data_IF_308092421024
#
_entry.id   IF_308092421024
#
_cell.length_a   1.000
_cell.length_b   1.000
_cell.length_c   1.000
_cell.angle_alpha   90.00
_cell.angle_beta   90.00
_cell.angle_gamma   90.00
#
_symmetry.space_group_name_H-M   'P 1'
#
loop_
_entity.id
_entity.type
_entity.pdbx_description
1 polymer ?
#
# COMPACT_ATOMS: atom_id res chain seq x y z
N UNK A 1 -18.62 52.63 -26.79
CA UNK A 1 -18.53 51.59 -25.74
C UNK A 1 -18.61 50.11 -25.94
N UNK A 2 -17.36 49.99 -26.06
CA UNK A 2 -17.13 48.45 -26.75
C UNK A 2 -16.47 48.11 -25.05
N UNK A 3 -17.65 46.86 -24.55
CA UNK A 3 -17.19 46.25 -23.40
C UNK A 3 -15.47 45.24 -23.33
N UNK A 4 -15.05 45.81 -23.01
CA UNK A 4 -13.52 44.43 -22.76
C UNK A 4 -13.73 43.51 -22.05
N UNK A 5 -13.82 42.39 -21.91
CA UNK A 5 -13.57 40.86 -21.88
C UNK A 5 -12.54 41.08 -20.87
N UNK A 6 -12.25 41.43 -19.71
CA UNK A 6 -11.25 41.02 -18.95
C UNK A 6 -10.82 39.62 -18.44
N UNK A 7 -10.02 38.82 -19.14
CA UNK A 7 -10.07 37.66 -19.24
C UNK A 7 -9.16 37.38 -17.60
N UNK A 8 -10.01 36.85 -16.24
CA UNK A 8 -9.46 35.97 -15.31
C UNK A 8 -8.47 35.39 -15.66
N UNK A 9 -7.12 35.77 -15.15
CA UNK A 9 -5.81 34.81 -15.43
C UNK A 9 -6.09 34.40 -14.31
N UNK A 10 -6.44 32.36 -14.14
CA UNK A 10 -6.30 31.30 -13.14
C UNK A 10 -4.36 31.08 -13.51
N UNK A 11 -3.27 31.76 -12.62
CA UNK A 11 -2.53 31.22 -12.74
C UNK A 11 -2.11 29.61 -12.02
N UNK A 12 -2.41 28.67 -13.12
CA UNK A 12 -2.08 27.45 -13.39
C UNK A 12 -0.97 27.64 -13.18
N UNK A 13 0.55 27.95 -11.81
CA UNK A 13 1.73 27.22 -12.46
C UNK A 13 1.78 25.67 -13.11
N UNK A 14 2.43 26.43 -14.19
CA UNK A 14 3.04 25.16 -15.48
C UNK A 14 4.35 24.50 -14.71
N UNK A 15 4.05 23.34 -14.02
CA UNK A 15 5.52 22.44 -13.58
C UNK A 15 6.38 22.65 -15.10
N UNK A 16 7.63 23.20 -14.89
CA UNK A 16 8.46 22.51 -16.15
C UNK A 16 9.31 21.57 -15.67
N UNK A 17 8.49 20.58 -16.52
CA UNK A 17 8.91 19.38 -16.75
C UNK A 17 10.05 18.91 -17.63
N UNK A 18 11.03 20.37 -18.30
CA UNK A 18 12.41 20.09 -18.86
C UNK A 18 12.89 19.15 -17.86
N UNK A 19 12.64 19.50 -16.24
CA UNK A 19 14.13 18.25 -15.48
C UNK A 19 13.64 16.87 -15.17
N UNK A 20 13.01 16.34 -15.95
CA UNK A 20 11.83 14.88 -15.65
C UNK A 20 13.62 14.25 -16.42
N UNK A 21 14.02 14.63 -17.60
CA UNK A 21 14.94 13.99 -18.92
C UNK A 21 16.30 14.19 -18.02
N UNK A 22 16.49 14.69 -16.68
CA UNK A 22 17.71 14.82 -15.92
C UNK A 22 17.86 12.98 -15.33
N UNK A 23 16.42 12.53 -14.76
CA UNK A 23 16.56 11.40 -14.22
C UNK A 23 17.29 10.35 -14.96
N UNK A 24 18.26 9.67 -14.03
CA UNK A 24 18.47 8.51 -14.96
C UNK A 24 17.38 7.27 -15.21
N UNK A 25 16.78 7.06 -14.03
CA UNK A 25 15.36 6.05 -14.28
C UNK A 25 14.39 6.79 -15.23
N UNK A 26 14.42 7.71 -15.52
CA UNK A 26 13.49 8.12 -16.47
C UNK A 26 14.23 8.40 -18.16
N UNK A 27 15.49 8.26 -18.27
CA UNK A 27 15.61 8.46 -19.62
C UNK A 27 15.48 7.21 -20.35
N UNK A 28 15.13 7.72 -21.55
CA UNK A 28 14.99 6.87 -22.67
C UNK A 28 16.20 5.40 -22.95
N UNK A 29 16.00 4.39 -22.68
CA UNK A 29 16.83 3.30 -23.04
C UNK A 29 16.68 2.18 -24.47
N UNK A 30 16.72 3.07 -25.31
CA UNK A 30 16.03 2.25 -26.63
C UNK A 30 17.15 1.02 -27.31
N UNK A 31 18.15 0.50 -26.07
CA UNK A 31 18.76 -0.48 -26.41
C UNK A 31 18.31 -1.93 -25.40
N UNK A 32 18.01 -1.30 -24.16
CA UNK A 32 18.36 -2.46 -23.24
C UNK A 32 16.67 -3.15 -23.33
N UNK A 33 16.70 -3.42 -24.18
CA UNK A 33 15.57 -4.84 -24.46
C UNK A 33 15.93 -6.52 -24.00
N UNK A 34 17.21 -6.17 -23.19
CA UNK A 34 17.75 -7.42 -22.40
C UNK A 34 17.49 -7.39 -21.07
N UNK A 35 17.22 -8.15 -20.33
CA UNK A 35 17.52 -8.24 -18.88
C UNK A 35 18.69 -7.86 -17.96
N UNK A 36 19.57 -8.77 -18.78
CA UNK A 36 21.18 -9.15 -18.43
C UNK A 36 21.89 -8.34 -19.30
N UNK A 37 23.26 -8.04 -18.72
CA UNK A 37 23.24 -7.93 -17.10
C UNK A 37 22.60 -6.85 -16.26
N UNK A 38 22.38 -7.56 -15.24
CA UNK A 38 21.73 -6.43 -14.34
C UNK A 38 22.70 -5.60 -13.72
N UNK A 39 22.23 -4.00 -14.39
CA UNK A 39 22.06 -3.02 -13.72
C UNK A 39 22.15 -2.36 -11.96
N UNK A 40 21.06 -2.60 -11.70
CA UNK A 40 20.45 -2.22 -10.44
C UNK A 40 19.91 -3.40 -9.67
N UNK A 41 21.08 -3.84 -8.80
CA UNK A 41 21.18 -5.49 -8.02
C UNK A 41 20.25 -5.00 -6.83
N UNK A 42 20.52 -3.75 -6.17
CA UNK A 42 18.85 -3.61 -5.09
C UNK A 42 17.32 -3.69 -5.24
N UNK A 43 17.83 -3.14 -6.61
CA UNK A 43 16.32 -2.42 -7.33
C UNK A 43 15.73 -4.21 -7.71
N UNK A 44 16.33 -5.07 -8.51
CA UNK A 44 16.44 -6.44 -8.74
C UNK A 44 16.40 -7.50 -7.44
N UNK A 45 16.75 -7.03 -6.00
CA UNK A 45 16.41 -7.81 -5.06
C UNK A 45 15.36 -7.85 -4.61
N UNK A 46 14.49 -6.46 -4.86
CA UNK A 46 13.48 -5.76 -4.23
C UNK A 46 12.57 -6.86 -5.03
N UNK A 47 12.61 -7.07 -6.42
CA UNK A 47 11.73 -7.84 -7.48
C UNK A 47 11.99 -9.31 -6.61
N UNK A 48 12.91 -9.82 -6.38
CA UNK A 48 13.12 -11.09 -6.26
C UNK A 48 12.27 -11.53 -4.65
N UNK A 49 13.10 -10.30 -3.90
CA UNK A 49 11.94 -10.84 -2.72
C UNK A 49 9.86 -10.68 -2.41
N UNK A 50 9.69 -9.93 -3.68
CA UNK A 50 8.53 -9.64 -3.97
C UNK A 50 7.91 -10.92 -4.44
N UNK A 51 8.67 -11.84 -5.81
CA UNK A 51 8.11 -12.80 -6.45
C UNK A 51 8.39 -14.08 -5.37
N UNK A 52 9.55 -13.89 -4.32
CA UNK A 52 9.53 -15.06 -3.31
C UNK A 52 8.20 -14.81 -2.27
N UNK A 53 7.30 -13.63 -2.56
CA UNK A 53 6.28 -13.68 -1.41
C UNK A 53 4.92 -13.96 -2.14
N UNK A 54 5.00 -13.92 -3.37
CA UNK A 54 3.83 -14.38 -4.08
C UNK A 54 2.94 -15.39 -3.59
N UNK A 55 1.41 -15.18 -3.61
CA UNK A 55 0.58 -16.04 -3.39
C UNK A 55 -1.17 -15.86 -3.99
N UNK A 56 -1.88 -16.97 -4.12
CA UNK A 56 -3.07 -16.72 -4.62
C UNK A 56 -4.58 -16.63 -3.57
N UNK A 57 -5.43 -16.08 -4.43
CA UNK A 57 -6.97 -16.11 -3.63
C UNK A 57 -7.52 -17.13 -3.04
N UNK A 58 -6.71 -18.11 -3.81
CA UNK A 58 -7.37 -20.07 -3.26
C UNK A 58 -6.92 -20.15 -2.04
N UNK A 59 -5.32 -19.58 -1.70
CA UNK A 59 -4.90 -19.86 -0.50
C UNK A 59 -5.76 -19.56 0.91
N UNK A 60 -6.41 -18.84 0.75
CA UNK A 60 -7.24 -18.05 1.51
C UNK A 60 -8.29 -18.82 2.02
N UNK A 61 -8.76 -20.17 3.25
CA UNK A 61 -10.10 -20.52 3.85
C UNK A 61 -11.08 -19.38 4.33
N UNK A 62 -12.23 -19.64 3.71
CA UNK A 62 -13.24 -18.99 4.37
C UNK A 62 -14.25 -19.19 4.89
N UNK A 63 -13.84 -21.06 5.62
CA UNK A 63 -15.15 -21.42 5.83
C UNK A 63 -15.30 -21.07 7.00
N UNK A 64 -14.91 -20.77 7.98
CA UNK A 64 -14.89 -20.70 8.96
C UNK A 64 -15.14 -19.03 9.12
N UNK A 65 -14.89 -18.55 8.67
CA UNK A 65 -15.33 -16.66 8.60
C UNK A 65 -16.82 -16.89 8.65
N UNK A 66 -17.45 -17.68 7.90
CA UNK A 66 -18.81 -17.48 8.11
C UNK A 66 -19.81 -17.58 9.07
N UNK A 67 -19.23 -18.60 10.27
CA UNK A 67 -19.87 -18.67 11.32
C UNK A 67 -19.01 -17.80 12.05
N UNK A 68 -18.29 -17.02 12.10
CA UNK A 68 -18.05 -15.87 12.94
C UNK A 68 -18.27 -14.20 12.57
N UNK A 69 -18.59 -14.14 10.96
CA UNK A 69 -19.56 -13.51 10.84
C UNK A 69 -20.94 -12.95 11.55
N UNK A 70 -21.66 -14.16 11.45
CA UNK A 70 -22.61 -14.44 12.07
C UNK A 70 -23.32 -14.13 13.64
N UNK A 71 -21.69 -14.42 14.09
CA UNK A 71 -21.43 -13.80 15.94
C UNK A 71 -21.70 -11.98 15.71
N UNK A 72 -20.80 -11.67 15.18
CA UNK A 72 -20.50 -10.10 15.25
C UNK A 72 -21.46 -9.23 15.31
N UNK A 73 -21.39 -8.65 15.88
CA UNK A 73 -22.44 -7.78 16.40
C UNK A 73 -23.08 -6.55 14.53
N UNK A 74 -23.94 -5.92 14.96
CA UNK A 74 -23.83 -5.10 13.68
C UNK A 74 -23.26 -4.18 13.31
N UNK A 75 -22.91 -3.89 14.64
CA UNK A 75 -21.65 -2.03 14.11
C UNK A 75 -20.05 -3.15 13.97
N UNK A 76 -19.78 -4.10 14.11
CA UNK A 76 -18.64 -5.04 13.37
C UNK A 76 -18.73 -5.40 12.22
N UNK A 77 -20.07 -5.99 12.12
CA UNK A 77 -20.24 -6.20 10.54
C UNK A 77 -20.13 -4.79 9.56
N UNK A 78 -21.49 -3.78 10.18
CA UNK A 78 -21.27 -2.38 9.58
C UNK A 78 -19.82 -1.75 9.52
N UNK A 79 -18.51 -2.24 10.46
CA UNK A 79 -17.21 -1.55 10.02
C UNK A 79 -16.74 -2.46 8.91
N UNK A 80 -16.46 -3.83 9.09
CA UNK A 80 -15.85 -4.55 8.31
C UNK A 80 -16.60 -4.93 6.60
N UNK A 81 -17.81 -4.17 6.35
CA UNK A 81 -18.53 -4.21 5.18
C UNK A 81 -17.93 -3.21 4.65
N UNK A 82 -17.93 -1.84 4.95
CA UNK A 82 -17.30 -0.83 4.70
C UNK A 82 -15.58 -0.42 4.35
N UNK A 83 -15.06 -1.02 5.30
CA UNK A 83 -13.49 -1.40 5.02
C UNK A 83 -13.09 -2.33 3.84
N UNK A 84 -14.09 -3.33 3.36
CA UNK A 84 -13.59 -4.16 2.55
C UNK A 84 -14.53 -3.40 1.29
N UNK A 85 -15.55 -2.61 1.39
CA UNK A 85 -15.79 -1.94 0.69
C UNK A 85 -15.03 -1.03 -0.48
N UNK A 86 -14.18 -0.18 0.65
CA UNK A 86 -13.26 0.71 0.52
C UNK A 86 -11.87 -0.05 0.20
N UNK A 87 -11.15 -1.46 0.62
CA UNK A 87 -10.30 -1.71 -0.11
C UNK A 87 -10.69 -1.85 -1.53
N UNK A 88 -12.04 -2.89 -1.90
CA UNK A 88 -12.11 -3.01 -3.12
C UNK A 88 -11.82 -2.15 -4.55
N UNK A 89 -12.70 -0.96 -3.82
CA UNK A 89 -12.66 0.69 -5.10
C UNK A 89 -11.36 1.11 -5.05
N UNK A 90 -10.54 0.99 -3.95
CA UNK A 90 -8.89 1.47 -4.03
C UNK A 90 -7.65 1.07 -4.76
N UNK A 91 -7.96 -0.67 -4.98
CA UNK A 91 -6.75 -0.96 -5.13
C UNK A 91 -7.27 -0.77 -7.04
N UNK A 92 -7.85 -0.93 -7.64
CA UNK A 92 -8.70 -0.11 -9.18
C UNK A 92 -7.84 0.94 -8.95
N UNK A 93 -7.88 1.60 -8.66
CA UNK A 93 -7.23 3.25 -8.93
C UNK A 93 -5.92 2.68 -8.56
N UNK A 94 -5.23 2.40 -7.78
CA UNK A 94 -3.45 2.24 -7.21
C UNK A 94 -3.16 1.34 -8.85
N UNK A 95 -4.04 0.25 -8.83
CA UNK A 95 -3.53 -0.25 -10.13
C UNK A 95 -3.65 0.32 -11.58
N UNK A 96 -4.74 1.26 -12.19
CA UNK A 96 -4.50 1.96 -13.14
C UNK A 96 -3.02 3.31 -13.52
N UNK A 97 -3.22 3.62 -11.55
CA UNK A 97 -1.80 4.46 -11.40
C UNK A 97 -0.57 3.72 -12.01
N UNK A 98 -0.79 2.42 -11.54
CA UNK A 98 0.47 1.47 -11.78
C UNK A 98 0.64 1.47 -13.43
N UNK A 99 -0.27 1.13 -13.80
CA UNK A 99 -0.15 0.69 -15.44
C UNK A 99 0.35 1.77 -16.30
N UNK A 100 -0.83 2.92 -16.20
CA UNK A 100 -0.68 4.00 -16.78
C UNK A 100 0.41 5.23 -16.65
N UNK A 101 1.12 5.20 -15.35
CA UNK A 101 1.67 5.98 -15.02
C UNK A 101 2.86 5.30 -14.61
N UNK A 102 3.52 5.17 -13.41
CA UNK A 102 5.02 4.21 -12.76
C UNK A 102 5.46 3.14 -14.26
N UNK A 103 4.88 2.74 -14.15
CA UNK A 103 5.60 1.50 -15.20
C UNK A 103 6.09 2.01 -16.88
N UNK A 104 5.48 2.87 -16.57
CA UNK A 104 5.49 3.73 -18.71
C UNK A 104 6.55 4.43 -18.41
N UNK A 105 6.60 5.18 -17.29
CA UNK A 105 7.79 6.30 -16.99
C UNK A 105 8.98 5.90 -16.39
N UNK A 106 8.99 5.14 -15.57
CA UNK A 106 10.55 3.80 -15.71
C UNK A 106 11.09 3.25 -16.84
N UNK A 107 12.32 3.26 -16.87
CA UNK A 107 13.02 3.14 -18.16
C UNK A 107 14.37 1.83 -17.71
N UNK A 108 14.45 1.89 -15.85
CA UNK A 108 14.80 0.84 -15.59
C UNK A 108 14.41 -0.70 -15.48
N UNK A 109 15.25 -1.65 -16.80
CA UNK A 109 14.20 -3.26 -16.81
C UNK A 109 14.19 -3.84 -15.40
N UNK A 110 14.89 -3.48 -14.42
CA UNK A 110 14.55 -3.96 -13.21
C UNK A 110 13.63 -3.47 -12.33
N UNK A 111 13.29 -2.26 -12.17
CA UNK A 111 12.09 -1.97 -11.83
C UNK A 111 11.00 -1.87 -12.81
N UNK A 112 10.77 -1.93 -13.96
CA UNK A 112 9.53 -2.04 -14.40
C UNK A 112 9.22 -3.84 -13.87
N UNK A 113 10.22 -4.68 -13.53
CA UNK A 113 9.92 -6.08 -13.34
C UNK A 113 9.31 -5.92 -11.86
N UNK A 114 9.55 -5.39 -10.85
CA UNK A 114 8.88 -5.05 -10.08
C UNK A 114 7.25 -4.43 -10.10
N UNK A 115 7.04 -3.29 -10.51
CA UNK A 115 5.73 -2.95 -11.19
C UNK A 115 5.02 -3.72 -11.71
N UNK A 116 5.73 -4.88 -12.71
CA UNK A 116 4.91 -6.09 -13.55
C UNK A 116 4.33 -6.97 -12.38
N UNK A 117 5.14 -7.02 -11.12
CA UNK A 117 4.81 -8.18 -9.88
C UNK A 117 3.74 -7.41 -9.37
N UNK A 118 4.00 -6.15 -8.96
CA UNK A 118 2.94 -5.54 -8.49
C UNK A 118 1.69 -5.49 -8.90
N UNK A 119 1.55 -4.98 -10.22
CA UNK A 119 0.02 -5.02 -10.99
C UNK A 119 -0.52 -5.80 -10.90
N UNK A 120 -0.06 -7.28 -10.94
CA UNK A 120 -0.18 -8.38 -11.00
C UNK A 120 -1.11 -8.66 -9.27
N UNK A 121 0.01 -8.38 -8.23
CA UNK A 121 -0.25 -8.36 -7.01
C UNK A 121 -1.49 -8.13 -6.52
N UNK A 122 -1.65 -6.71 -7.19
CA UNK A 122 -2.77 -5.54 -7.10
C UNK A 122 -3.94 -6.34 -7.52
N UNK A 123 -3.97 -7.72 -8.66
CA UNK A 123 -5.06 -8.23 -8.92
C UNK A 123 -5.38 -9.11 -8.47
N UNK A 124 -5.12 -9.81 -8.16
CA UNK A 124 -5.11 -10.91 -6.76
C UNK A 124 -5.70 -9.94 -5.50
N UNK A 125 -5.35 -8.96 -4.83
CA UNK A 125 -5.55 -8.24 -4.33
C UNK A 125 -7.09 -7.84 -4.17
N UNK A 126 -7.50 -7.15 -5.41
CA UNK A 126 -8.72 -6.76 -5.88
C UNK A 126 -9.43 -8.38 -6.04
N UNK A 127 -9.10 -9.16 -6.37
CA UNK A 127 -9.97 -10.52 -6.28
C UNK A 127 -10.41 -11.17 -5.03
N UNK A 128 -9.57 -10.99 -3.99
CA UNK A 128 -9.32 -11.19 -2.80
C UNK A 128 -10.59 -10.33 -1.59
N UNK A 129 -10.45 -9.03 -2.21
CA UNK A 129 -11.47 -8.38 -1.58
C UNK A 129 -13.24 -8.57 -2.23
N UNK A 130 -13.12 -9.15 -3.35
CA UNK A 130 -14.24 -9.08 -4.14
C UNK A 130 -14.68 -10.68 -3.61
N UNK A 131 -14.26 -11.56 -3.00
CA UNK A 131 -14.64 -12.77 -2.98
C UNK A 131 -14.86 -12.52 -0.85
N UNK A 132 -14.26 -12.00 -0.10
CA UNK A 132 -14.18 -11.58 0.98
C UNK A 132 -16.20 -10.86 0.95
N UNK A 133 -16.24 -10.13 0.25
CA UNK A 133 -17.17 -9.08 0.24
C UNK A 133 -18.33 -10.38 -0.23
N UNK A 134 -18.28 -10.92 -1.41
CA UNK A 134 -19.29 -12.16 -1.56
C UNK A 134 -19.40 -13.39 -0.83
N UNK A 135 -18.33 -13.33 0.08
CA UNK A 135 -18.75 -14.53 1.12
C UNK A 135 -19.58 -14.05 2.27
N UNK A 136 -19.00 -13.13 3.20
CA UNK A 136 -19.76 -12.27 3.93
C UNK A 136 -21.25 -11.36 3.40
N UNK A 137 -21.10 -10.96 2.33
CA UNK A 137 -22.94 -10.16 2.18
C UNK A 137 -23.22 -11.29 1.36
N UNK A 138 -24.73 -11.35 1.68
CA UNK A 138 -25.45 -12.08 1.12
C UNK A 138 -26.40 -11.31 -0.11
N UNK A 139 -26.79 -9.92 0.68
CA UNK A 139 -27.76 -9.46 -0.01
C UNK A 139 -27.33 -8.56 -1.77
N UNK A 140 -27.89 -8.92 -2.85
CA UNK A 140 -27.29 -8.20 -3.99
C UNK A 140 -27.31 -6.64 -3.79
N UNK A 141 -28.31 -6.37 -3.36
CA UNK A 141 -28.13 -4.86 -3.19
C UNK A 141 -27.17 -3.96 -2.42
N UNK A 142 -27.11 -4.53 -1.10
CA UNK A 142 -25.65 -3.91 -0.56
C UNK A 142 -24.67 -4.28 -1.16
N UNK A 143 -24.49 -5.30 -1.79
CA UNK A 143 -23.22 -5.76 -2.56
C UNK A 143 -22.79 -4.55 -3.59
N UNK A 144 -24.15 -4.22 -4.79
CA UNK A 144 -24.03 -3.42 -5.59
C UNK A 144 -23.83 -2.00 -4.68
N UNK A 145 -24.21 -1.66 -3.83
CA UNK A 145 -23.89 -0.39 -3.04
C UNK A 145 -22.50 -0.28 -2.62
N UNK A 146 -21.86 -0.78 -1.97
CA UNK A 146 -20.52 -1.21 -1.48
C UNK A 146 -19.49 -1.57 -2.81
N UNK A 147 -20.20 -1.89 -4.05
CA UNK A 147 -19.08 -1.83 -5.06
C UNK A 147 -18.71 -0.57 -5.72
N UNK A 148 -19.54 0.01 -5.29
CA UNK A 148 -19.89 1.67 -5.65
C UNK A 148 -19.36 2.99 -4.59
N UNK A 149 -18.85 2.05 -3.99
CA UNK A 149 -18.12 2.91 -2.68
C UNK A 149 -17.44 4.56 -2.92
N UNK A 150 -16.68 4.32 -4.03
CA UNK A 150 -15.96 5.90 -4.58
C UNK A 150 -17.01 6.89 -5.13
N UNK A 151 -18.45 6.60 -5.22
CA UNK A 151 -19.31 7.31 -5.46
C UNK A 151 -20.66 7.44 -4.23
N UNK A 152 -20.37 6.77 -3.14
CA UNK A 152 -21.63 6.66 -2.84
C UNK A 152 -21.19 7.35 -0.96
N UNK A 153 -19.97 6.62 -0.78
CA UNK A 153 -18.83 6.82 0.52
C UNK A 153 -18.39 7.68 0.42
N UNK A 154 -19.17 9.17 1.21
CA UNK A 154 -17.83 10.69 1.38
C UNK A 154 -16.29 10.39 1.56
N UNK A 155 -16.13 9.38 2.45
CA UNK A 155 -14.72 9.43 3.17
C UNK A 155 -14.05 8.40 1.62
N UNK A 156 -14.76 7.75 1.07
CA UNK A 156 -13.61 7.25 0.31
C UNK A 156 -13.56 7.88 -1.50
N UNK A 157 -14.43 8.83 -1.54
CA UNK A 157 -14.51 10.03 -2.51
C UNK A 157 -13.21 10.75 -1.71
N UNK A 158 -12.77 11.34 -0.64
CA UNK A 158 -12.05 12.61 -0.66
C UNK A 158 -10.45 11.80 -0.60
N UNK A 159 -10.48 10.00 -0.08
CA UNK A 159 -9.23 9.67 -0.71
C UNK A 159 -9.08 9.62 -1.51
N UNK A 160 -9.95 9.32 -2.67
CA UNK A 160 -10.10 9.29 -4.06
C UNK A 160 -9.72 10.02 -4.70
N UNK A 161 -10.34 11.25 -4.46
CA UNK A 161 -9.48 12.53 -4.93
C UNK A 161 -8.12 13.48 -4.14
N UNK A 162 -8.49 13.06 -3.72
CA UNK A 162 -6.38 13.32 -2.89
C UNK A 162 -5.59 12.36 -3.92
N UNK A 163 -5.64 11.17 -3.95
CA UNK A 163 -5.38 10.36 -4.61
C UNK A 163 -5.12 11.07 -6.44
N UNK A 164 -5.94 10.91 -7.09
CA UNK A 164 -6.11 11.61 -8.17
C UNK A 164 -5.64 13.25 -8.23
N UNK A 165 -5.58 14.14 -7.41
CA UNK A 165 -4.67 15.19 -7.19
C UNK A 165 -3.27 15.05 -7.15
N UNK A 166 -2.83 13.98 -6.64
CA UNK A 166 -1.53 13.83 -6.09
C UNK A 166 -0.74 13.04 -7.02
N UNK A 167 -1.37 12.07 -7.58
CA UNK A 167 -0.91 11.21 -8.76
C UNK A 167 -0.75 11.21 -9.78
N UNK A 168 -1.51 12.44 -10.29
CA UNK A 168 -1.50 13.09 -11.94
C UNK A 168 -0.53 13.50 -12.49
N UNK A 169 0.14 12.64 -13.02
CA UNK A 169 1.07 13.13 -14.17
C UNK A 169 1.42 14.56 -14.63
N UNK A 170 -0.47 15.16 -14.85
CA UNK A 170 -0.24 16.62 -15.41
C UNK A 170 0.16 17.62 -14.30
N UNK A 171 -0.23 17.22 -12.69
CA UNK A 171 -0.10 18.16 -11.51
C UNK A 171 0.98 17.94 -10.68
N UNK A 172 1.70 16.51 -10.84
CA UNK A 172 3.02 16.27 -10.07
C UNK A 172 4.13 16.14 -10.58
N UNK A 173 5.21 16.55 -10.29
CA UNK A 173 6.65 15.63 -10.39
C UNK A 173 6.67 14.44 -10.49
N UNK A 174 7.13 13.60 -11.29
CA UNK A 174 7.61 11.95 -10.73
C UNK A 174 8.23 12.00 -9.12
N UNK A 175 8.78 12.89 -8.37
CA UNK A 175 9.39 12.47 -7.28
C UNK A 175 8.01 12.85 -6.07
N UNK A 176 7.35 13.72 -6.51
CA UNK A 176 5.92 14.35 -5.39
C UNK A 176 5.08 12.74 -5.88
N UNK A 177 4.98 12.67 -7.26
CA UNK A 177 4.10 11.23 -6.91
C UNK A 177 4.31 10.03 -6.42
N UNK A 178 5.89 9.42 -6.62
CA UNK A 178 6.44 8.79 -5.31
C UNK A 178 6.09 8.45 -4.03
N UNK A 179 6.16 10.12 -3.53
CA UNK A 179 5.80 10.31 -2.34
C UNK A 179 4.26 10.03 -2.14
N UNK A 180 3.26 10.79 -2.40
CA UNK A 180 2.04 10.17 -3.10
C UNK A 180 1.61 9.23 -2.93
N UNK A 181 2.22 8.31 -3.40
CA UNK A 181 1.99 6.74 -4.07
C UNK A 181 2.50 6.04 -2.81
N UNK A 182 3.59 6.14 -1.86
CA UNK A 182 4.42 5.76 -0.56
C UNK A 182 3.13 5.85 0.19
N UNK A 183 2.00 7.03 0.34
CA UNK A 183 1.51 7.17 0.75
C UNK A 183 -0.15 6.68 0.96
N UNK A 184 -0.58 6.54 -0.01
CA UNK A 184 -1.38 5.70 -0.52
C UNK A 184 -0.94 4.22 -0.04
N UNK A 185 0.09 3.44 0.02
CA UNK A 185 0.18 2.08 0.46
C UNK A 185 0.37 2.05 1.38
N UNK A 186 1.41 3.31 2.41
CA UNK A 186 1.69 3.10 3.40
C UNK A 186 0.95 2.98 4.55
N UNK A 187 0.04 4.62 4.46
CA UNK A 187 -0.81 5.65 5.26
C UNK A 187 -1.90 5.01 4.90
N UNK A 188 -3.01 5.33 3.99
CA UNK A 188 -4.49 5.18 3.56
C UNK A 188 -5.04 3.57 4.30
N UNK A 189 -4.07 2.96 4.03
CA UNK A 189 -4.70 1.82 4.32
C UNK A 189 -4.35 1.01 5.91
N UNK A 190 -3.45 1.95 6.65
CA UNK A 190 -2.61 1.77 8.10
C UNK A 190 -3.60 1.23 9.02
N UNK A 191 -4.65 2.15 9.01
CA UNK A 191 -5.61 2.24 10.29
C UNK A 191 -6.83 1.08 9.74
N UNK A 192 -7.19 0.56 8.67
CA UNK A 192 -8.09 -0.47 8.31
C UNK A 192 -7.12 -1.96 8.65
N UNK A 193 -5.80 -2.26 8.26
CA UNK A 193 -5.22 -2.71 8.48
C UNK A 193 -4.89 -3.36 10.21
N UNK A 194 -4.68 -2.31 10.77
CA UNK A 194 -4.69 -2.22 12.62
C UNK A 194 -5.94 -2.70 12.84
N UNK A 195 -7.09 -2.19 12.57
CA UNK A 195 -8.66 -2.40 12.77
C UNK A 195 -8.53 -4.18 12.56
N UNK A 196 -8.38 -4.70 11.57
CA UNK A 196 -8.66 -6.11 10.91
C UNK A 196 -7.76 -6.92 11.76
N UNK A 197 -6.03 -6.58 12.36
CA UNK A 197 -5.33 -6.79 13.43
C UNK A 197 -6.00 -7.43 14.60
N UNK A 198 -7.01 -6.31 14.95
CA UNK A 198 -7.76 -5.94 16.33
C UNK A 198 -8.41 -7.36 15.97
N UNK A 199 -9.32 -8.00 15.27
CA UNK A 199 -10.11 -8.97 15.06
C UNK A 199 -9.30 -10.04 15.45
N UNK A 200 -8.23 -10.46 14.70
CA UNK A 200 -7.03 -11.60 14.70
C UNK A 200 -6.94 -11.57 16.32
N UNK A 201 -6.21 -10.67 17.01
CA UNK A 201 -6.24 -10.73 18.31
C UNK A 201 -7.41 -11.26 19.27
N UNK A 202 -8.44 -10.89 18.63
CA UNK A 202 -9.68 -11.19 19.07
C UNK A 202 -9.84 -12.88 18.97
N UNK A 203 -9.17 -13.31 18.35
CA UNK A 203 -9.48 -14.95 17.46
C UNK A 203 -10.50 -14.61 16.10
N UNK A 204 -10.94 -13.94 16.01
CA UNK A 204 -11.92 -13.72 15.01
C UNK A 204 -11.80 -13.67 13.42
N UNK A 205 -12.75 -14.25 12.88
CA UNK A 205 -12.61 -14.15 11.36
C UNK A 205 -11.24 -14.37 10.68
N UNK A 206 -10.88 -15.96 10.81
CA UNK A 206 -9.36 -16.72 10.70
C UNK A 206 -8.94 -16.09 8.82
N UNK A 207 -10.02 -16.49 7.78
CA UNK A 207 -9.86 -16.19 6.52
C UNK A 207 -9.70 -14.84 5.94
N UNK A 208 -10.17 -13.93 6.93
CA UNK A 208 -10.26 -12.36 6.96
C UNK A 208 -9.00 -11.73 7.65
N UNK A 209 -8.45 -12.32 8.56
CA UNK A 209 -7.00 -11.51 9.27
C UNK A 209 -5.94 -12.34 8.41
N UNK A 210 -5.85 -13.89 8.14
CA UNK A 210 -4.43 -14.27 7.18
C UNK A 210 -5.02 -13.53 5.86
N UNK A 211 -5.96 -13.27 4.89
CA UNK A 211 -5.77 -12.79 3.60
C UNK A 211 -5.31 -11.11 4.23
N UNK A 212 -5.16 -10.06 5.25
CA UNK A 212 -4.89 -9.42 5.59
C UNK A 212 -3.43 -9.33 6.40
N UNK A 213 -2.94 -10.26 6.71
CA UNK A 213 -1.48 -10.45 6.57
C UNK A 213 -0.98 -10.49 5.46
N UNK A 214 -1.14 -11.07 4.43
CA UNK A 214 -1.20 -11.09 2.96
C UNK A 214 -0.32 -9.62 2.39
N UNK A 215 -1.85 -9.11 2.46
CA UNK A 215 -2.01 -7.96 1.94
C UNK A 215 -1.10 -7.28 2.23
N UNK A 216 -0.99 -6.49 3.59
CA UNK A 216 -0.52 -5.49 4.32
C UNK A 216 0.91 -5.79 4.40
N UNK A 217 1.17 -7.04 4.37
CA UNK A 217 3.15 -7.22 3.57
C UNK A 217 3.30 -7.15 2.41
N UNK A 218 2.80 -7.15 1.37
CA UNK A 218 2.55 -6.75 0.21
C UNK A 218 2.74 -5.30 0.14
N UNK A 219 1.64 -4.61 0.77
CA UNK A 219 1.70 -3.05 0.49
C UNK A 219 2.64 -2.51 1.23
N UNK A 220 3.25 -3.17 1.99
CA UNK A 220 4.57 -2.73 2.94
C UNK A 220 5.96 -2.71 2.20
N UNK A 221 6.38 -3.80 1.45
CA UNK A 221 7.24 -4.09 0.46
C UNK A 221 6.97 -2.88 -1.08
N UNK A 222 5.79 -2.20 -0.90
CA UNK A 222 5.53 -1.85 -2.55
C UNK A 222 5.76 -0.20 -2.03
N UNK A 223 4.95 0.46 -0.63
CA UNK A 223 5.83 1.26 0.59
C UNK A 223 7.15 1.65 0.34
N UNK A 224 8.01 0.49 0.62
CA UNK A 224 9.12 0.55 0.71
C UNK A 224 10.26 1.22 -0.36
N UNK A 225 9.19 0.15 -2.01
CA UNK A 225 9.81 -0.09 -3.10
C UNK A 225 10.02 1.56 -3.52
N UNK A 226 8.34 2.35 -3.32
CA UNK A 226 8.63 3.47 -3.70
C UNK A 226 9.27 4.13 -3.32
N UNK A 227 9.64 4.58 -1.51
CA UNK A 227 10.76 4.90 -0.99
C UNK A 227 12.32 5.20 -1.36
N UNK A 228 12.68 3.66 -1.93
CA UNK A 228 13.37 3.13 -2.63
C UNK A 228 14.04 4.27 -4.26
N UNK A 229 12.81 3.60 -4.37
CA UNK A 229 12.45 5.16 -5.91
C UNK A 229 13.11 6.38 -5.78
N UNK A 230 11.99 6.64 -4.57
CA UNK A 230 12.21 8.37 -4.46
C UNK A 230 13.76 8.92 -3.73
N UNK A 231 14.67 7.90 -3.15
CA UNK A 231 15.60 8.52 -2.81
C UNK A 231 16.93 7.76 -3.77
N UNK A 232 16.76 7.68 -4.84
CA UNK A 232 17.40 7.37 -5.72
C UNK A 232 17.51 8.24 -6.95
N UNK A 233 15.97 9.19 -6.92
CA UNK A 233 16.50 10.23 -7.50
C UNK A 233 17.56 11.44 -7.37
N UNK A 234 18.08 11.96 -8.52
CA UNK A 234 19.06 13.21 -8.34
C UNK A 234 18.05 14.01 -7.43
N UNK A 235 17.13 14.27 -7.99
CA UNK A 235 16.18 15.53 -7.23
C UNK A 235 14.94 14.61 -6.62
N UNK A 236 14.81 14.43 -5.55
CA UNK A 236 13.93 13.99 -4.97
C UNK A 236 12.63 15.37 -4.24
N UNK A 237 11.57 14.90 -3.76
CA UNK A 237 10.89 16.06 -3.34
C UNK A 237 11.29 16.77 -2.27
N UNK A 238 11.10 18.13 -2.34
CA UNK A 238 11.74 19.01 -1.24
C UNK A 238 11.11 18.54 0.31
N UNK A 239 11.42 18.78 1.57
CA UNK A 239 10.73 18.25 2.77
C UNK A 239 9.81 18.43 2.88
N UNK A 240 9.39 19.94 2.56
CA UNK A 240 7.97 20.30 3.03
C UNK A 240 7.27 20.03 2.08
N UNK A 241 7.40 19.95 1.29
CA UNK A 241 6.39 18.96 0.05
C UNK A 241 6.17 17.60 0.82
N UNK A 242 7.01 16.88 0.86
CA UNK A 242 6.72 15.50 1.91
C UNK A 242 5.84 15.88 2.65
N UNK A 243 6.60 16.97 4.10
CA UNK A 243 5.77 16.86 4.78
C UNK A 243 4.29 16.70 4.85
N UNK A 244 4.06 18.26 3.57
CA UNK A 244 2.48 18.81 2.90
C UNK A 244 1.98 17.25 2.84
N UNK A 245 2.17 16.43 1.54
CA UNK A 245 1.26 15.13 1.03
C UNK A 245 0.93 14.40 2.12
N UNK A 246 2.30 13.94 3.06
CA UNK A 246 2.12 13.06 4.47
C UNK A 246 0.89 13.63 5.46
N UNK A 247 1.14 15.12 5.75
CA UNK A 247 0.38 14.72 6.23
C UNK A 247 -1.17 15.32 6.00
N UNK A 248 -1.30 15.69 5.20
CA UNK A 248 -2.86 15.75 4.42
C UNK A 248 -3.29 14.16 4.04
N UNK A 249 -2.15 13.04 4.02
CA UNK A 249 -2.64 12.13 4.21
C UNK A 249 -2.88 10.87 5.49
N UNK A 250 -2.33 12.04 6.32
CA UNK A 250 -2.98 11.41 8.08
C UNK A 250 -4.04 12.40 8.31
N UNK A 251 -4.40 13.34 7.52
CA UNK A 251 -5.40 13.72 8.29
C UNK A 251 -6.82 13.25 7.76
N UNK A 252 -6.45 12.82 6.77
CA UNK A 252 -7.60 12.02 5.93
C UNK A 252 -7.96 10.36 6.27
N UNK A 253 -6.98 9.89 6.45
CA UNK A 253 -6.87 8.84 7.37
C UNK A 253 -7.39 8.66 8.42
N UNK A 254 -7.02 9.92 9.33
CA UNK A 254 -7.30 10.02 10.80
C UNK A 254 -9.30 10.11 10.72
N UNK A 255 -9.02 10.98 9.48
CA UNK A 255 -10.90 10.82 9.97
C UNK A 255 -11.87 9.83 9.45
N UNK A 256 -11.12 8.79 8.26
CA UNK A 256 -11.95 7.66 7.91
C UNK A 256 -12.00 7.06 8.84
N UNK A 257 -10.78 6.76 10.14
CA UNK A 257 -10.72 6.00 11.14
C UNK A 257 -11.21 6.20 12.47
N UNK A 258 -11.51 7.37 12.82
CA UNK A 258 -12.77 7.93 14.19
C UNK A 258 -13.54 8.19 13.44
N UNK A 259 -13.90 9.08 12.30
CA UNK A 259 -15.09 10.09 12.01
C UNK A 259 -15.82 9.12 11.69
N UNK A 260 -15.80 8.62 10.01
CA UNK A 260 -16.59 8.43 8.61
C UNK A 260 -16.86 6.73 9.36
N UNK A 261 -15.60 5.92 10.02
CA UNK A 261 -15.60 4.81 9.70
C UNK A 261 -15.46 4.32 11.41
N UNK A 262 -15.90 4.79 12.33
CA UNK A 262 -15.25 5.30 14.19
C UNK A 262 -14.85 3.48 14.30
N UNK A 263 -13.00 3.31 15.01
CA UNK A 263 -12.94 1.75 15.13
C UNK A 263 -13.32 1.97 16.48
N UNK A 264 -13.95 2.63 16.98
CA UNK A 264 -15.21 2.52 18.38
C UNK A 264 -16.05 1.14 18.07
N UNK A 265 -16.74 1.04 17.09
CA UNK A 265 -17.46 -0.04 16.43
C UNK A 265 -17.19 -1.33 16.84
N UNK A 266 -15.51 -1.96 16.28
CA UNK A 266 -15.26 -2.69 16.87
C UNK A 266 -14.14 -3.09 18.37
N UNK A 267 -14.48 -1.85 19.09
CA UNK A 267 -13.75 -1.72 20.72
C UNK A 267 -12.08 -1.58 20.25
N UNK A 268 -12.20 -0.51 19.76
CA UNK A 268 -10.58 -0.24 19.91
C UNK A 268 -10.80 1.90 20.61
N UNK A 269 -10.27 2.18 20.44
CA UNK A 269 -9.70 3.83 20.72
C UNK A 269 -9.31 4.47 19.72
N UNK A 270 -10.21 5.52 19.44
CA UNK A 270 -9.60 6.65 18.37
C UNK A 270 -8.41 7.38 18.81
N UNK A 271 -8.63 7.53 19.88
CA UNK A 271 -7.01 8.74 20.29
C UNK A 271 -5.37 7.67 20.19
N UNK A 272 -6.18 6.42 20.35
CA UNK A 272 -4.83 5.45 20.24
C UNK A 272 -4.67 5.01 18.54
N UNK A 273 -5.85 4.84 17.88
CA UNK A 273 -5.87 4.91 16.32
C UNK A 273 -4.91 5.81 15.70
N UNK A 274 -5.55 7.23 16.12
CA UNK A 274 -5.06 8.63 15.31
C UNK A 274 -3.28 8.53 15.87
N UNK A 275 -2.58 8.07 16.98
CA UNK A 275 -1.46 7.91 17.51
C UNK A 275 -0.58 7.15 16.40
N UNK A 276 -1.60 5.83 16.73
CA UNK A 276 -0.64 4.76 15.41
C UNK A 276 -0.70 5.53 13.75
N UNK A 277 -1.85 5.82 13.55
CA UNK A 277 -1.50 6.82 11.86
C UNK A 277 -0.70 7.40 11.89
N UNK A 278 -0.15 8.42 13.09
CA UNK A 278 1.20 9.41 13.55
C UNK A 278 2.09 8.69 13.33
N UNK A 279 2.28 7.41 14.10
CA UNK A 279 3.82 6.84 14.14
C UNK A 279 4.07 5.91 12.68
N UNK A 280 3.09 5.27 11.70
CA UNK A 280 3.01 4.95 10.89
C UNK A 280 3.57 6.29 9.92
N UNK A 281 3.09 7.46 9.96
CA UNK A 281 3.82 8.49 9.13
C UNK A 281 5.27 9.06 9.06
N UNK A 282 5.38 8.92 10.60
CA UNK A 282 6.87 8.97 10.75
C UNK A 282 7.91 8.25 10.63
N UNK A 283 7.26 6.70 10.43
CA UNK A 283 8.12 5.60 9.72
C UNK A 283 8.43 5.87 8.37
N UNK A 284 7.44 6.03 7.27
CA UNK A 284 7.10 6.51 6.40
C UNK A 284 8.08 8.04 5.99
N UNK A 285 8.14 9.36 6.40
CA UNK A 285 8.76 9.87 6.37
C UNK A 285 10.71 9.53 6.72
N UNK A 286 10.49 9.16 7.66
CA UNK A 286 12.48 8.31 7.95
C UNK A 286 12.82 7.43 6.58
N UNK A 287 11.80 6.43 6.15
CA UNK A 287 12.10 6.22 4.91
C UNK A 287 12.54 6.78 3.46
N UNK A 288 11.87 8.05 3.88
CA UNK A 288 11.67 9.04 2.82
C UNK A 288 12.95 9.81 2.97
N UNK A 289 14.04 9.74 3.57
CA UNK A 289 15.12 10.41 4.05
C UNK A 289 14.73 11.83 4.61
N UNK A 290 13.20 12.17 5.60
CA UNK A 290 12.73 13.41 5.97
C UNK A 290 12.16 13.44 7.49
N UNK A 291 12.30 14.95 7.93
CA UNK A 291 12.34 14.76 9.64
C UNK A 291 11.13 13.90 10.03
N UNK A 292 10.70 13.97 11.12
CA UNK A 292 9.35 13.22 11.41
C UNK A 292 8.69 14.78 12.07
N UNK A 293 7.46 14.22 11.72
CA UNK A 293 6.45 15.39 12.35
C UNK A 293 5.68 15.12 13.49
N UNK A 294 5.56 14.27 13.68
CA UNK A 294 4.52 13.97 15.19
C UNK A 294 5.43 13.30 16.19
N UNK A 295 6.04 12.50 16.33
CA UNK A 295 7.37 12.37 17.25
C UNK A 295 7.11 11.42 18.49
N UNK A 296 5.65 10.72 17.51
CA UNK A 296 5.01 9.58 18.60
C UNK A 296 5.38 8.27 18.52
N UNK A 297 5.47 7.35 19.40
CA UNK A 297 5.31 6.03 19.59
C UNK A 297 3.99 5.03 19.34
N UNK A 298 4.56 3.59 19.11
CA UNK A 298 3.69 2.58 18.74
C UNK A 298 2.81 2.81 19.76
N UNK A 299 1.10 2.61 19.52
CA UNK A 299 0.65 2.56 21.03
C UNK A 299 0.19 0.90 20.78
N UNK A 300 0.25 0.23 19.85
CA UNK A 300 -0.24 -1.25 19.64
C UNK A 300 0.93 -1.81 19.72
N UNK A 301 1.83 -2.82 20.79
CA UNK A 301 2.60 -3.26 20.34
C UNK A 301 2.24 -4.85 19.82
N UNK A 302 1.03 -5.33 19.82
CA UNK A 302 0.88 -6.34 18.71
C UNK A 302 0.77 -6.63 17.77
N UNK A 303 1.23 -4.90 17.07
CA UNK A 303 1.26 -4.81 15.54
C UNK A 303 2.68 -5.09 15.11
N UNK A 304 3.68 -5.32 16.22
CA UNK A 304 4.80 -5.95 15.70
C UNK A 304 5.19 -7.73 15.95
N UNK A 305 4.34 -7.82 17.22
CA UNK A 305 4.38 -9.24 17.51
C UNK A 305 3.73 -10.26 15.83
N UNK A 306 2.67 -9.30 15.38
CA UNK A 306 1.86 -10.18 14.42
C UNK A 306 2.92 -10.08 13.16
N UNK A 307 3.33 -8.98 13.12
CA UNK A 307 4.32 -8.68 12.05
C UNK A 307 5.58 -9.53 11.96
N UNK A 308 6.20 -9.79 12.91
CA UNK A 308 7.30 -10.75 13.38
C UNK A 308 6.49 -12.29 12.96
N UNK A 309 5.45 -13.02 13.85
CA UNK A 309 4.96 -13.91 13.76
C UNK A 309 4.71 -14.50 12.43
N UNK A 310 4.06 -12.82 11.61
CA UNK A 310 3.99 -13.97 10.02
C UNK A 310 5.09 -13.98 9.21
N UNK A 311 6.04 -13.33 9.63
CA UNK A 311 7.34 -13.43 8.87
C UNK A 311 8.07 -13.96 8.97
N UNK A 312 8.31 -14.77 10.50
CA UNK A 312 8.80 -16.43 10.53
C UNK A 312 7.57 -17.37 10.11
N UNK A 313 6.75 -17.47 10.34
CA UNK A 313 5.74 -18.63 9.52
C UNK A 313 5.95 -18.67 8.38
N UNK A 314 5.68 -18.00 7.31
CA UNK A 314 5.90 -17.43 6.14
C UNK A 314 7.09 -17.77 5.52
N UNK A 315 7.87 -17.69 5.59
CA UNK A 315 9.63 -18.00 5.61
C UNK A 315 9.94 -19.20 5.62
N UNK A 316 8.88 -19.49 6.99
CA UNK A 316 9.81 -21.25 7.22
C UNK A 316 9.14 -22.09 6.48
N UNK A 317 7.27 -21.72 6.45
CA UNK A 317 6.59 -22.93 5.76
C UNK A 317 7.16 -22.81 4.47
N UNK A 318 7.08 -21.74 3.71
CA UNK A 318 7.87 -22.38 2.19
C UNK A 318 8.98 -22.77 1.98
N UNK A 319 10.45 -22.18 2.62
CA UNK A 319 11.52 -22.68 2.42
C UNK A 319 11.72 -24.22 2.95
N UNK A 320 10.61 -25.13 4.09
CA UNK A 320 10.37 -25.99 4.08
C UNK A 320 9.45 -26.75 3.00
N UNK A 321 8.84 -26.22 2.27
CA UNK A 321 8.20 -26.72 0.85
C UNK A 321 8.66 -26.73 0.17
N UNK A 322 9.80 -25.94 -0.33
CA UNK A 322 11.20 -25.69 -1.31
C UNK A 322 11.78 -26.39 -1.26
N UNK A 323 12.64 -27.00 0.16
CA UNK A 323 13.57 -27.85 0.33
C UNK A 323 12.93 -29.38 -0.15
N UNK A 324 11.64 -29.89 0.22
CA UNK A 324 11.42 -30.96 -0.16
C UNK A 324 11.29 -31.09 -1.62
N UNK A 325 11.04 -30.03 -2.16
CA UNK A 325 11.04 -29.83 -3.79
C UNK A 325 12.39 -29.98 -3.93
N UNK A 326 13.25 -30.51 -4.15
CA UNK A 326 14.70 -30.85 -5.21
C UNK A 326 15.57 -29.95 -5.15
N UNK A 327 16.38 -29.91 -4.56
CA UNK A 327 17.82 -29.51 -5.06
C UNK A 327 18.46 -29.91 -3.59
N UNK A 328 19.58 -30.99 -4.39
CA UNK A 328 20.61 -31.34 -3.93
C UNK A 328 22.00 -30.02 -4.34
N UNK A 329 22.43 -29.68 -3.03
CA UNK A 329 23.77 -28.94 -3.75
C UNK A 329 24.40 -28.98 -4.48
N UNK A 330 24.70 -27.26 -4.59
CA UNK A 330 25.09 -26.41 -5.51
C UNK A 330 24.82 -25.14 -5.49
N UNK A 331 25.61 -25.00 -4.61
CA UNK A 331 26.74 -23.39 -4.89
C UNK A 331 25.91 -22.10 -5.26
N UNK A 332 24.60 -21.34 -4.92
CA UNK A 332 24.23 -20.16 -4.75
C UNK A 332 23.29 -20.06 -3.70
N UNK A 333 23.91 -19.85 -2.66
CA UNK A 333 23.03 -20.02 -1.42
C UNK A 333 21.24 -18.47 -1.41
N UNK A 334 20.30 -19.08 -1.41
CA UNK A 334 18.69 -18.03 -1.15
C UNK A 334 19.04 -17.85 0.32
N UNK A 335 20.31 -18.38 1.06
CA UNK A 335 20.13 -17.82 2.48
C UNK A 335 20.59 -16.65 3.19
N UNK A 336 20.85 -15.63 1.55
CA UNK A 336 21.40 -14.31 2.48
C UNK A 336 20.29 -13.75 2.26
N UNK A 337 19.34 -13.71 1.65
CA UNK A 337 17.77 -13.14 1.93
C UNK A 337 17.63 -13.12 3.51
N UNK A 338 17.80 -14.52 4.08
CA UNK A 338 17.24 -14.34 5.53
C UNK A 338 18.13 -13.38 6.43
N UNK A 339 19.26 -13.39 6.06
CA UNK A 339 20.19 -13.07 6.77
C UNK A 339 19.87 -11.29 7.07
N UNK A 340 19.22 -10.25 6.14
CA UNK A 340 18.89 -9.24 6.38
C UNK A 340 17.37 -8.89 6.77
N UNK A 341 16.91 -10.18 7.31
CA UNK A 341 15.47 -9.56 7.94
C UNK A 341 15.92 -9.93 9.26
N UNK A 342 17.18 -10.40 10.20
CA UNK A 342 17.54 -10.40 11.10
C UNK A 342 18.00 -9.49 11.67
N UNK A 343 17.18 -8.30 12.19
CA UNK A 343 17.20 -6.84 12.80
C UNK A 343 17.69 -7.22 14.22
N UNK A 344 18.62 -6.92 14.68
CA UNK A 344 19.08 -6.55 15.57
C UNK A 344 19.54 -5.05 15.72
N UNK A 345 18.47 -4.26 15.49
CA UNK A 345 17.94 -3.42 15.36
C UNK A 345 17.18 -2.75 16.33
N UNK A 346 17.81 -2.56 17.64
CA UNK A 346 16.76 -1.89 18.55
C UNK A 346 17.32 -0.17 17.59
N UNK A 347 16.04 0.49 17.66
CA UNK A 347 16.26 1.87 17.97
C UNK A 347 15.31 3.00 17.21
#
# INVERSE_FOLDING_TARGET
>A
MVIDHTKKTTEETEIDFSHEHIEPMLQEAPERFVLFPIEHSDIWEMYKLHAAAFWTAEEIDLAEDAKDWKKLNANEQHFLKHVLAFFAASDGIVNENLVTNFADEVQWAEARCFYGFQIMMENIHAETYSLLIDAYITDPDEKTHLFNALETVPSVRKKGTWALKWLSRKKGSFAQRLVAFAAVEGIFFSGSFCAIFWLKKRGLMPGLTFSNELISRDEGLHCDFACMLHNKLIRGAGENVIHRIIAEAVEIETEFVTSALPVELIGMNAGLMRQYIEFVADRLLVSLNSSKLYNVSNPFPWMEMISMQGKTNFFEKRVGEYQKSGVKDGGASLGSVQQRFSVDEDF
#
